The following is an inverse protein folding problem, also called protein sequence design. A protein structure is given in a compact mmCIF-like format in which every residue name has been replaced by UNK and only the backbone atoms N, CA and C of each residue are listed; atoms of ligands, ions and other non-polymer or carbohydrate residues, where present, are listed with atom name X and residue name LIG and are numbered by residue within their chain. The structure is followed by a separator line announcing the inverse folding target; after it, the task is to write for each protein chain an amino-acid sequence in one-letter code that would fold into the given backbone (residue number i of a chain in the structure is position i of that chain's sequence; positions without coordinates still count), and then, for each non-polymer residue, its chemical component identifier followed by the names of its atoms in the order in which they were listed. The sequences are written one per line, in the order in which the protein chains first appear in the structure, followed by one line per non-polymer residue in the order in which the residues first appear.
data_IF_134578938511
#
_entry.id   IF_134578938511
#
_cell.length_a   1.000
_cell.length_b   1.000
_cell.length_c   1.000
_cell.angle_alpha   90.00
_cell.angle_beta   90.00
_cell.angle_gamma   90.00
#
_symmetry.space_group_name_H-M   'P 1'
#
loop_
_entity.id
_entity.type
_entity.pdbx_description
1 polymer ?
2 non-polymer ?
3 water ?
#
# COMPACT_ATOMS: atom_id res chain seq x y z
N UNK A 6 16.61 -19.73 2.14
CA UNK A 6 17.54 -19.36 3.26
C UNK A 6 17.66 -17.83 3.49
N UNK A 7 17.89 -17.42 4.75
CA UNK A 7 18.26 -15.99 5.03
C UNK A 7 19.39 -15.46 4.10
N UNK A 8 19.12 -14.33 3.43
CA UNK A 8 20.02 -13.68 2.47
C UNK A 8 19.76 -14.08 1.02
N UNK A 9 18.99 -15.13 0.84
CA UNK A 9 18.59 -15.52 -0.50
C UNK A 9 17.58 -14.52 -1.07
N UNK A 10 17.70 -14.31 -2.37
CA UNK A 10 16.87 -13.39 -3.13
C UNK A 10 15.82 -14.05 -4.02
N UNK A 11 14.66 -13.45 -4.12
CA UNK A 11 13.60 -13.96 -5.03
C UNK A 11 13.22 -12.73 -5.86
N UNK A 12 13.02 -12.89 -7.16
CA UNK A 12 12.65 -11.77 -8.02
C UNK A 12 11.39 -12.04 -8.73
N UNK A 13 10.64 -10.93 -8.98
CA UNK A 13 9.38 -10.98 -9.60
C UNK A 13 9.19 -9.77 -10.54
N UNK A 14 8.85 -10.01 -11.80
CA UNK A 14 8.74 -8.92 -12.81
C UNK A 14 7.32 -8.65 -13.22
N UNK A 15 6.96 -7.35 -13.43
CA UNK A 15 5.59 -7.00 -13.77
C UNK A 15 5.50 -5.79 -14.63
N UNK A 16 5.02 -5.95 -15.85
CA UNK A 16 4.84 -4.78 -16.72
C UNK A 16 3.61 -3.99 -16.22
N UNK A 17 3.82 -2.68 -15.94
CA UNK A 17 2.69 -1.94 -15.39
C UNK A 17 1.62 -1.61 -16.47
N UNK A 18 0.39 -2.08 -16.28
CA UNK A 18 -0.66 -1.78 -17.27
C UNK A 18 -1.37 -0.48 -16.92
N UNK A 19 -2.23 0.07 -17.82
CA UNK A 19 -2.87 1.33 -17.52
C UNK A 19 -3.78 1.30 -16.30
N UNK A 20 -4.22 0.16 -15.85
CA UNK A 20 -5.27 0.10 -14.83
C UNK A 20 -4.61 -0.09 -13.43
N UNK A 21 -3.27 0.09 -13.37
CA UNK A 21 -2.57 0.16 -12.03
C UNK A 21 -2.08 1.54 -11.67
N UNK A 22 -2.74 2.57 -12.21
CA UNK A 22 -2.37 3.91 -11.78
C UNK A 22 -3.23 4.36 -10.62
N UNK A 23 -2.86 5.53 -10.10
CA UNK A 23 -3.47 6.09 -8.93
C UNK A 23 -5.03 6.13 -8.96
N UNK A 24 -5.58 6.65 -10.08
CA UNK A 24 -7.06 6.74 -10.18
C UNK A 24 -7.78 5.37 -10.13
N UNK A 25 -7.06 4.29 -10.43
CA UNK A 25 -7.67 2.94 -10.46
C UNK A 25 -7.62 2.28 -9.09
N UNK A 26 -6.76 2.82 -8.21
CA UNK A 26 -6.76 2.25 -6.80
C UNK A 26 -8.00 2.60 -6.02
N UNK A 27 -8.41 3.86 -6.21
CA UNK A 27 -9.68 4.36 -5.59
C UNK A 27 -10.49 5.20 -6.60
N UNK A 28 -11.18 4.47 -7.48
CA UNK A 28 -12.09 5.18 -8.41
C UNK A 28 -13.16 5.96 -7.61
N UNK A 29 -13.43 5.56 -6.37
CA UNK A 29 -14.41 6.27 -5.50
C UNK A 29 -13.91 7.63 -5.02
N UNK A 30 -12.66 8.00 -5.28
CA UNK A 30 -12.06 9.19 -4.75
C UNK A 30 -12.03 10.34 -5.74
N UNK A 31 -12.94 11.36 -5.55
CA UNK A 31 -12.78 12.49 -6.41
C UNK A 31 -11.42 13.13 -6.18
N UNK A 32 -10.93 13.08 -4.93
CA UNK A 32 -9.66 13.64 -4.62
C UNK A 32 -8.44 13.06 -5.45
N UNK A 33 -8.53 11.81 -6.02
CA UNK A 33 -7.51 11.11 -6.88
C UNK A 33 -7.89 11.09 -8.39
N UNK A 34 -9.10 11.54 -8.71
CA UNK A 34 -9.70 11.41 -10.08
C UNK A 34 -8.85 11.76 -11.30
N UNK A 35 -8.26 12.94 -11.14
CA UNK A 35 -7.56 13.62 -12.17
C UNK A 35 -6.04 13.46 -12.02
N UNK A 36 -5.57 12.62 -11.07
CA UNK A 36 -4.15 12.49 -10.82
C UNK A 36 -3.37 11.95 -12.03
N UNK A 37 -2.11 12.37 -12.27
CA UNK A 37 -1.25 11.81 -13.31
C UNK A 37 -1.21 10.27 -13.24
N UNK A 38 -1.05 9.73 -14.41
CA UNK A 38 -1.22 8.28 -14.64
C UNK A 38 0.12 7.62 -14.33
N UNK A 39 0.34 7.40 -13.00
CA UNK A 39 1.55 6.70 -12.54
C UNK A 39 1.15 5.56 -11.60
N UNK A 40 2.05 4.56 -11.57
CA UNK A 40 1.82 3.32 -10.74
C UNK A 40 1.56 3.78 -9.27
N UNK A 41 0.43 3.37 -8.69
CA UNK A 41 0.08 3.87 -7.33
C UNK A 41 0.93 3.23 -6.24
N UNK A 42 1.28 4.01 -5.20
CA UNK A 42 2.03 3.39 -4.08
C UNK A 42 1.30 2.13 -3.59
N UNK A 43 -0.02 2.13 -3.46
CA UNK A 43 -0.71 0.97 -2.90
C UNK A 43 -0.56 -0.26 -3.81
N UNK A 44 -0.48 -0.03 -5.13
CA UNK A 44 -0.23 -1.16 -6.03
C UNK A 44 1.27 -1.61 -5.99
N UNK A 45 2.21 -0.67 -5.76
CA UNK A 45 3.62 -1.07 -5.55
C UNK A 45 3.72 -1.95 -4.27
N UNK A 46 3.04 -1.52 -3.21
CA UNK A 46 2.98 -2.30 -1.95
C UNK A 46 2.43 -3.70 -2.24
N UNK A 47 1.30 -3.78 -3.00
CA UNK A 47 0.75 -5.10 -3.29
C UNK A 47 1.68 -5.93 -4.16
N UNK A 48 2.43 -5.32 -5.08
CA UNK A 48 3.39 -6.14 -5.86
C UNK A 48 4.58 -6.66 -5.01
N UNK A 49 5.02 -5.81 -4.06
CA UNK A 49 6.12 -6.24 -3.17
C UNK A 49 5.65 -7.38 -2.31
N UNK A 50 4.43 -7.27 -1.78
CA UNK A 50 3.88 -8.31 -0.91
C UNK A 50 3.63 -9.61 -1.76
N UNK A 51 3.13 -9.44 -2.97
CA UNK A 51 2.98 -10.59 -3.88
C UNK A 51 4.33 -11.35 -4.10
N UNK A 52 5.42 -10.59 -4.29
CA UNK A 52 6.75 -11.26 -4.45
C UNK A 52 7.07 -12.13 -3.23
N UNK A 53 6.78 -11.58 -2.01
CA UNK A 53 7.12 -12.29 -0.79
C UNK A 53 6.19 -13.50 -0.58
N UNK A 54 4.90 -13.38 -0.94
CA UNK A 54 4.01 -14.53 -0.90
C UNK A 54 4.51 -15.67 -1.82
N UNK A 55 4.96 -15.37 -3.02
CA UNK A 55 5.48 -16.44 -3.96
C UNK A 55 6.76 -17.00 -3.33
N UNK A 56 7.58 -16.15 -2.71
CA UNK A 56 8.86 -16.64 -2.10
C UNK A 56 8.63 -17.59 -0.92
N UNK A 57 7.57 -17.39 -0.18
CA UNK A 57 7.37 -18.22 0.99
C UNK A 57 6.43 -19.42 0.80
N UNK A 58 5.93 -19.62 -0.42
CA UNK A 58 4.87 -20.66 -0.52
C UNK A 58 5.32 -22.11 -0.08
N UNK A 59 6.60 -22.43 -0.33
CA UNK A 59 7.10 -23.77 0.24
C UNK A 59 7.07 -23.94 1.73
N UNK A 60 7.10 -22.84 2.48
CA UNK A 60 7.05 -22.93 3.88
C UNK A 60 5.69 -23.30 4.48
N UNK A 61 4.61 -23.06 3.71
CA UNK A 61 3.24 -23.32 4.18
C UNK A 61 2.89 -24.85 4.25
N UNK A 62 2.21 -25.19 5.31
CA UNK A 62 1.65 -26.60 5.47
C UNK A 62 0.21 -26.51 4.95
N UNK A 63 -0.39 -27.67 4.61
CA UNK A 63 -1.78 -27.58 4.09
C UNK A 63 -2.69 -26.98 5.11
N UNK A 64 -3.58 -26.06 4.67
CA UNK A 64 -4.52 -25.48 5.56
C UNK A 64 -4.03 -24.04 5.89
N UNK A 65 -2.77 -23.76 5.53
CA UNK A 65 -2.18 -22.45 5.97
C UNK A 65 -2.18 -21.47 4.83
N UNK A 66 -2.13 -20.19 5.28
CA UNK A 66 -1.97 -19.08 4.37
C UNK A 66 -1.08 -18.05 5.11
N UNK A 67 -1.07 -16.79 4.63
CA UNK A 67 -0.28 -15.76 5.39
C UNK A 67 -0.95 -14.39 5.21
N UNK A 68 -0.62 -13.53 6.17
CA UNK A 68 -1.11 -12.09 6.12
C UNK A 68 0.08 -11.20 6.24
N UNK A 69 0.04 -10.08 5.53
CA UNK A 69 1.02 -8.96 5.76
C UNK A 69 0.75 -8.32 7.10
N UNK A 70 1.78 -8.14 7.94
CA UNK A 70 1.64 -7.58 9.27
C UNK A 70 2.38 -6.21 9.37
N UNK A 71 3.24 -5.88 8.40
CA UNK A 71 3.88 -4.53 8.42
C UNK A 71 4.45 -4.30 7.04
N UNK A 72 4.49 -3.01 6.63
CA UNK A 72 5.16 -2.56 5.43
C UNK A 72 5.87 -1.26 5.70
N UNK A 73 7.15 -1.17 5.35
CA UNK A 73 7.85 0.07 5.67
C UNK A 73 8.71 0.30 4.44
N UNK A 74 8.23 1.22 3.57
CA UNK A 74 8.96 1.40 2.28
C UNK A 74 9.01 2.87 1.90
N UNK A 75 9.95 3.21 1.02
CA UNK A 75 9.97 4.51 0.36
C UNK A 75 9.46 4.36 -1.07
N UNK A 76 9.05 5.46 -1.65
CA UNK A 76 8.63 5.53 -3.07
C UNK A 76 9.31 6.71 -3.65
N UNK A 77 10.40 6.44 -4.40
CA UNK A 77 11.45 7.44 -4.73
C UNK A 77 11.43 7.96 -6.16
N UNK A 78 10.66 7.30 -7.00
CA UNK A 78 10.54 7.69 -8.44
C UNK A 78 9.19 7.23 -8.92
N UNK A 79 8.65 7.85 -9.98
CA UNK A 79 7.31 7.50 -10.50
C UNK A 79 7.40 6.68 -11.79
N UNK A 80 6.40 5.89 -12.03
CA UNK A 80 6.48 4.88 -13.12
C UNK A 80 5.19 4.99 -13.92
N UNK A 81 5.28 5.40 -15.21
CA UNK A 81 4.10 5.36 -16.03
C UNK A 81 3.87 3.94 -16.57
N UNK A 82 2.63 3.65 -17.04
CA UNK A 82 2.37 2.34 -17.64
C UNK A 82 3.32 2.04 -18.77
N UNK A 83 3.70 0.75 -18.87
CA UNK A 83 4.55 0.26 -19.98
C UNK A 83 5.90 -0.18 -19.52
N UNK A 84 6.43 0.39 -18.40
CA UNK A 84 7.72 -0.08 -17.89
C UNK A 84 7.54 -1.34 -17.04
N UNK A 85 8.61 -2.12 -16.96
CA UNK A 85 8.59 -3.36 -16.14
C UNK A 85 9.14 -3.01 -14.76
N UNK A 86 8.30 -3.26 -13.76
CA UNK A 86 8.80 -3.16 -12.34
C UNK A 86 9.34 -4.53 -11.89
N UNK A 87 10.60 -4.59 -11.52
CA UNK A 87 11.16 -5.81 -10.92
C UNK A 87 11.23 -5.63 -9.41
N UNK A 88 10.63 -6.52 -8.65
CA UNK A 88 10.78 -6.50 -7.22
C UNK A 88 11.78 -7.60 -6.84
N UNK A 89 12.73 -7.26 -5.98
CA UNK A 89 13.70 -8.24 -5.40
C UNK A 89 13.30 -8.38 -3.93
N UNK A 90 13.01 -9.57 -3.45
CA UNK A 90 12.62 -9.87 -2.04
C UNK A 90 13.83 -10.66 -1.43
N UNK A 91 14.56 -10.09 -0.47
CA UNK A 91 15.73 -10.73 0.16
C UNK A 91 15.25 -11.21 1.54
N UNK A 92 15.27 -12.51 1.85
CA UNK A 92 14.78 -12.98 3.10
C UNK A 92 15.65 -12.52 4.24
N UNK A 93 15.05 -11.92 5.25
CA UNK A 93 15.78 -11.40 6.40
C UNK A 93 15.66 -12.26 7.64
N UNK A 94 14.49 -12.85 7.86
CA UNK A 94 14.26 -13.70 9.06
C UNK A 94 13.14 -14.68 8.82
N UNK A 95 13.27 -15.89 9.38
CA UNK A 95 12.14 -16.81 9.39
C UNK A 95 12.17 -17.48 10.73
N UNK A 96 11.09 -17.34 11.47
CA UNK A 96 11.04 -17.94 12.84
C UNK A 96 9.56 -18.31 13.07
N UNK A 97 9.27 -19.60 13.01
CA UNK A 97 7.90 -19.96 13.38
C UNK A 97 6.91 -19.32 12.39
N UNK A 98 5.90 -18.67 12.95
CA UNK A 98 4.93 -18.05 12.07
C UNK A 98 5.41 -16.77 11.41
N UNK A 99 6.60 -16.27 11.78
CA UNK A 99 6.93 -14.85 11.49
C UNK A 99 8.03 -14.80 10.43
N UNK A 100 7.83 -14.07 9.32
CA UNK A 100 8.85 -14.00 8.25
C UNK A 100 9.05 -12.48 7.91
N UNK A 101 10.24 -12.13 7.49
CA UNK A 101 10.54 -10.72 7.11
C UNK A 101 11.43 -10.72 5.95
N UNK A 102 11.23 -9.76 5.07
CA UNK A 102 12.08 -9.54 3.90
C UNK A 102 12.51 -8.11 3.75
N UNK A 103 13.68 -7.85 3.15
CA UNK A 103 14.00 -6.54 2.55
C UNK A 103 13.47 -6.61 1.15
N UNK A 104 12.65 -5.65 0.77
CA UNK A 104 12.12 -5.54 -0.60
C UNK A 104 12.66 -4.36 -1.33
N UNK A 105 12.89 -4.48 -2.67
CA UNK A 105 13.33 -3.32 -3.39
C UNK A 105 12.74 -3.44 -4.80
N UNK A 106 12.48 -2.30 -5.43
CA UNK A 106 11.81 -2.29 -6.75
C UNK A 106 12.51 -1.31 -7.68
N UNK A 107 12.66 -1.66 -8.98
CA UNK A 107 13.14 -0.69 -9.95
C UNK A 107 12.40 -0.96 -11.25
N UNK A 108 12.18 0.12 -11.99
CA UNK A 108 11.33 0.10 -13.21
C UNK A 108 12.10 -0.03 -14.54
N UNK A 109 13.35 -0.44 -14.42
CA UNK A 109 14.23 -0.47 -15.63
C UNK A 109 14.90 0.84 -15.89
N UNK A 110 14.41 1.95 -15.36
CA UNK A 110 15.00 3.28 -15.58
C UNK A 110 15.54 3.78 -14.23
N UNK A 111 14.68 3.77 -13.19
CA UNK A 111 15.01 4.26 -11.89
C UNK A 111 14.77 3.17 -10.81
N UNK A 112 15.48 3.24 -9.71
CA UNK A 112 15.09 2.58 -8.45
C UNK A 112 13.83 3.30 -8.02
N UNK A 113 12.76 2.57 -7.66
CA UNK A 113 11.49 3.26 -7.37
C UNK A 113 11.17 3.16 -5.85
N UNK A 114 11.83 2.29 -5.11
CA UNK A 114 11.47 2.25 -3.67
C UNK A 114 12.03 0.99 -3.05
N UNK A 115 12.20 1.03 -1.73
CA UNK A 115 12.69 -0.16 -1.02
C UNK A 115 12.29 -0.08 0.43
N UNK A 116 12.45 -1.18 1.14
CA UNK A 116 12.19 -1.21 2.60
C UNK A 116 11.99 -2.61 3.07
N UNK A 117 11.06 -2.78 3.98
CA UNK A 117 10.86 -4.08 4.66
C UNK A 117 9.41 -4.45 4.61
N UNK A 118 9.16 -5.76 4.68
CA UNK A 118 7.83 -6.29 4.79
C UNK A 118 7.84 -7.52 5.72
N UNK A 119 6.88 -7.56 6.60
CA UNK A 119 6.72 -8.75 7.54
C UNK A 119 5.39 -9.45 7.29
N UNK A 120 5.40 -10.80 7.38
CA UNK A 120 4.18 -11.59 7.25
C UNK A 120 4.05 -12.60 8.38
N UNK A 121 2.83 -13.06 8.58
CA UNK A 121 2.56 -14.10 9.59
C UNK A 121 1.83 -15.21 8.89
N UNK A 122 2.27 -16.44 9.21
CA UNK A 122 1.50 -17.64 8.75
C UNK A 122 0.20 -17.75 9.59
N UNK A 123 -0.88 -18.07 8.90
CA UNK A 123 -2.17 -18.25 9.57
C UNK A 123 -2.75 -19.62 9.18
N UNK A 124 -3.59 -20.10 10.09
CA UNK A 124 -4.46 -21.24 9.76
C UNK A 124 -5.73 -20.66 9.07
N UNK A 125 -5.96 -21.01 7.83
CA UNK A 125 -7.01 -20.30 7.04
C UNK A 125 -8.43 -20.47 7.65
N UNK A 126 -8.80 -21.68 8.01
CA UNK A 126 -10.11 -21.87 8.68
C UNK A 126 -10.37 -21.18 10.00
N UNK A 127 -9.41 -21.22 10.89
CA UNK A 127 -9.54 -20.52 12.11
C UNK A 127 -9.65 -19.02 11.80
N UNK A 128 -8.76 -18.55 10.90
CA UNK A 128 -8.77 -17.14 10.60
C UNK A 128 -10.13 -16.69 9.99
N UNK A 129 -10.61 -17.43 9.02
CA UNK A 129 -11.93 -17.08 8.45
C UNK A 129 -13.05 -17.06 9.50
N UNK A 130 -13.04 -17.97 10.50
CA UNK A 130 -14.05 -17.87 11.55
C UNK A 130 -13.96 -16.59 12.39
N UNK A 131 -12.75 -16.12 12.64
CA UNK A 131 -12.58 -14.93 13.47
C UNK A 131 -13.09 -13.77 12.63
N UNK A 132 -12.85 -13.84 11.32
CA UNK A 132 -13.27 -12.73 10.41
C UNK A 132 -14.79 -12.68 10.41
N UNK A 133 -15.43 -13.86 10.28
CA UNK A 133 -16.93 -13.93 10.30
C UNK A 133 -17.51 -13.33 11.54
N UNK A 134 -16.86 -13.46 12.69
CA UNK A 134 -17.50 -12.90 13.86
C UNK A 134 -17.46 -11.40 14.02
N UNK A 135 -16.63 -10.74 13.18
CA UNK A 135 -16.66 -9.28 13.13
C UNK A 135 -17.25 -8.77 11.81
N UNK A 136 -17.92 -9.64 11.03
CA UNK A 136 -18.56 -9.27 9.80
C UNK A 136 -20.03 -8.87 10.09
N UNK A 137 -20.47 -7.64 9.67
CA UNK A 137 -21.90 -7.25 9.92
C UNK A 137 -22.88 -8.19 9.22
N UNK B 5 -0.33 25.14 7.45
CA UNK B 5 -0.99 23.98 8.08
C UNK B 5 -0.59 23.83 9.53
N UNK B 6 -1.54 23.46 10.41
CA UNK B 6 -1.24 23.33 11.83
C UNK B 6 -0.71 21.95 12.27
N UNK B 7 0.52 21.99 12.75
CA UNK B 7 1.14 20.76 13.32
C UNK B 7 0.35 20.31 14.52
N UNK B 8 0.06 19.01 14.61
CA UNK B 8 -0.69 18.45 15.72
C UNK B 8 -2.21 18.37 15.52
N UNK B 9 -2.71 19.02 14.49
CA UNK B 9 -4.09 18.93 14.07
C UNK B 9 -4.38 17.50 13.52
N UNK B 10 -5.49 16.95 13.95
CA UNK B 10 -5.94 15.64 13.53
C UNK B 10 -7.08 15.77 12.54
N UNK B 11 -7.03 14.92 11.54
CA UNK B 11 -8.07 14.87 10.52
C UNK B 11 -8.58 13.43 10.50
N UNK B 12 -9.89 13.24 10.41
CA UNK B 12 -10.45 11.87 10.31
C UNK B 12 -11.09 11.64 9.00
N UNK B 13 -10.86 10.46 8.46
CA UNK B 13 -11.41 10.04 7.20
C UNK B 13 -12.11 8.69 7.37
N UNK B 14 -13.44 8.64 7.08
CA UNK B 14 -14.21 7.40 7.31
C UNK B 14 -14.56 6.77 5.96
N UNK B 15 -14.46 5.44 5.92
CA UNK B 15 -14.66 4.72 4.65
C UNK B 15 -15.26 3.39 4.94
N UNK B 16 -16.51 3.17 4.50
CA UNK B 16 -17.11 1.83 4.62
C UNK B 16 -16.46 0.90 3.58
N UNK B 17 -15.82 -0.21 4.03
CA UNK B 17 -15.13 -1.07 3.08
C UNK B 17 -16.15 -1.85 2.20
N UNK B 18 -16.07 -1.63 0.87
CA UNK B 18 -16.96 -2.41 -0.04
C UNK B 18 -16.29 -3.76 -0.39
N UNK B 19 -17.10 -4.67 -0.97
CA UNK B 19 -16.56 -5.97 -1.35
C UNK B 19 -15.38 -5.87 -2.31
N UNK B 20 -15.29 -4.87 -3.18
CA UNK B 20 -14.21 -4.80 -4.14
C UNK B 20 -12.87 -4.20 -3.63
N UNK B 21 -12.73 -4.16 -2.28
CA UNK B 21 -11.41 -3.75 -1.74
C UNK B 21 -10.73 -4.84 -0.96
N UNK B 22 -11.11 -6.10 -1.25
CA UNK B 22 -10.37 -7.21 -0.64
C UNK B 22 -9.13 -7.57 -1.42
N UNK B 23 -8.30 -8.43 -0.78
CA UNK B 23 -7.02 -8.78 -1.41
C UNK B 23 -7.10 -9.20 -2.88
N UNK B 24 -8.04 -10.12 -3.17
CA UNK B 24 -8.16 -10.55 -4.59
C UNK B 24 -8.40 -9.46 -5.63
N UNK B 25 -9.06 -8.39 -5.19
CA UNK B 25 -9.29 -7.25 -6.07
C UNK B 25 -8.11 -6.33 -6.27
N UNK B 26 -7.12 -6.39 -5.37
CA UNK B 26 -5.91 -5.53 -5.64
C UNK B 26 -5.11 -6.01 -6.87
N UNK B 27 -4.94 -7.32 -6.97
CA UNK B 27 -4.31 -7.93 -8.18
C UNK B 27 -5.17 -9.10 -8.66
N UNK B 28 -6.20 -8.76 -9.46
CA UNK B 28 -6.99 -9.87 -10.11
C UNK B 28 -6.08 -10.73 -11.00
N UNK B 29 -4.91 -10.22 -11.43
CA UNK B 29 -4.02 -11.09 -12.21
C UNK B 29 -3.15 -12.04 -11.36
N UNK B 30 -3.29 -12.02 -10.03
CA UNK B 30 -2.49 -12.89 -9.17
C UNK B 30 -3.29 -14.06 -8.77
N UNK B 31 -2.91 -15.26 -9.22
CA UNK B 31 -3.50 -16.48 -8.70
C UNK B 31 -3.31 -16.69 -7.22
N UNK B 32 -2.21 -16.17 -6.68
CA UNK B 32 -1.99 -16.34 -5.25
C UNK B 32 -3.06 -15.49 -4.48
N UNK B 33 -3.28 -14.28 -4.92
CA UNK B 33 -4.26 -13.37 -4.21
C UNK B 33 -5.69 -13.84 -4.38
N UNK B 34 -5.95 -14.62 -5.43
CA UNK B 34 -7.31 -15.03 -5.72
C UNK B 34 -7.87 -15.97 -4.68
N UNK B 35 -7.00 -16.68 -3.92
CA UNK B 35 -7.39 -17.62 -2.88
C UNK B 35 -7.39 -17.03 -1.46
N UNK B 36 -7.06 -15.74 -1.33
CA UNK B 36 -6.92 -15.20 0.02
C UNK B 36 -8.28 -14.95 0.67
N UNK B 37 -8.25 -14.83 1.99
CA UNK B 37 -9.46 -14.42 2.70
C UNK B 37 -9.99 -13.04 2.21
N UNK B 38 -11.30 -12.87 2.33
CA UNK B 38 -12.00 -11.63 1.85
C UNK B 38 -11.91 -10.53 2.87
N UNK B 39 -10.70 -9.96 2.91
CA UNK B 39 -10.39 -8.92 3.91
C UNK B 39 -9.65 -7.77 3.19
N UNK B 40 -9.83 -6.56 3.77
CA UNK B 40 -9.27 -5.36 3.18
C UNK B 40 -7.72 -5.52 3.00
N UNK B 41 -7.25 -5.22 1.78
CA UNK B 41 -5.81 -5.46 1.49
C UNK B 41 -4.92 -4.38 2.04
N UNK B 42 -3.69 -4.78 2.41
CA UNK B 42 -2.70 -3.82 2.86
C UNK B 42 -2.48 -2.67 1.83
N UNK B 43 -2.43 -3.01 0.54
CA UNK B 43 -2.16 -1.95 -0.43
C UNK B 43 -3.34 -0.98 -0.47
N UNK B 44 -4.60 -1.49 -0.29
CA UNK B 44 -5.73 -0.58 -0.20
C UNK B 44 -5.67 0.26 1.07
N UNK B 45 -5.25 -0.33 2.21
CA UNK B 45 -5.06 0.50 3.40
C UNK B 45 -4.03 1.59 3.20
N UNK B 46 -2.92 1.28 2.53
CA UNK B 46 -1.92 2.31 2.22
C UNK B 46 -2.60 3.43 1.41
N UNK B 47 -3.39 3.05 0.39
CA UNK B 47 -4.00 4.11 -0.45
C UNK B 47 -5.00 4.94 0.38
N UNK B 48 -5.71 4.31 1.31
CA UNK B 48 -6.69 5.05 2.11
C UNK B 48 -6.00 6.01 3.06
N UNK B 49 -4.87 5.58 3.63
CA UNK B 49 -4.08 6.54 4.47
C UNK B 49 -3.58 7.72 3.63
N UNK B 50 -3.12 7.47 2.41
CA UNK B 50 -2.74 8.56 1.52
C UNK B 50 -3.93 9.48 1.31
N UNK B 51 -5.07 8.89 0.96
CA UNK B 51 -6.27 9.69 0.68
C UNK B 51 -6.62 10.60 1.87
N UNK B 52 -6.63 10.07 3.07
CA UNK B 52 -6.86 10.90 4.25
C UNK B 52 -5.91 12.09 4.26
N UNK B 53 -4.59 11.85 4.11
CA UNK B 53 -3.62 12.96 4.16
C UNK B 53 -3.81 13.94 3.01
N UNK B 54 -4.15 13.44 1.79
CA UNK B 54 -4.48 14.35 0.69
C UNK B 54 -5.64 15.30 1.02
N UNK B 55 -6.70 14.75 1.62
CA UNK B 55 -7.87 15.65 1.99
C UNK B 55 -7.43 16.68 3.04
N UNK B 56 -6.61 16.26 4.01
CA UNK B 56 -6.18 17.16 5.11
C UNK B 56 -5.35 18.33 4.49
N UNK B 57 -4.51 18.02 3.51
CA UNK B 57 -3.60 19.02 2.89
C UNK B 57 -4.21 19.92 1.91
N UNK B 58 -5.38 19.61 1.40
CA UNK B 58 -5.89 20.36 0.21
C UNK B 58 -6.04 21.86 0.32
N UNK B 59 -6.54 22.34 1.46
CA UNK B 59 -6.92 23.75 1.36
C UNK B 59 -5.70 24.64 1.47
N UNK B 60 -4.53 24.05 1.70
CA UNK B 60 -3.32 24.79 1.88
C UNK B 60 -2.35 24.63 0.65
N UNK B 61 -2.76 23.89 -0.40
CA UNK B 61 -2.01 23.87 -1.67
C UNK B 61 -2.39 25.11 -2.54
N UNK B 62 -1.47 25.49 -3.43
CA UNK B 62 -1.71 26.58 -4.40
C UNK B 62 -2.36 25.98 -5.61
N UNK B 63 -2.93 26.83 -6.49
CA UNK B 63 -3.60 26.32 -7.67
C UNK B 63 -2.65 25.51 -8.56
N UNK B 64 -3.07 24.29 -8.98
CA UNK B 64 -2.26 23.47 -9.88
C UNK B 64 -1.31 22.54 -9.13
N UNK B 65 -1.31 22.59 -7.80
CA UNK B 65 -0.43 21.65 -7.04
C UNK B 65 -1.21 20.46 -6.64
N UNK B 66 -0.46 19.36 -6.34
CA UNK B 66 -0.99 18.20 -5.67
C UNK B 66 0.21 17.59 -4.94
N UNK B 67 0.15 16.28 -4.67
CA UNK B 67 1.24 15.65 -3.88
C UNK B 67 1.40 14.20 -4.25
N UNK B 68 2.54 13.66 -3.83
CA UNK B 68 2.86 12.25 -3.98
C UNK B 68 3.24 11.69 -2.62
N UNK B 69 2.88 10.45 -2.37
CA UNK B 69 3.42 9.75 -1.20
C UNK B 69 4.85 9.32 -1.41
N UNK B 70 5.76 9.68 -0.49
CA UNK B 70 7.18 9.35 -0.64
C UNK B 70 7.65 8.29 0.33
N UNK B 71 6.84 7.95 1.37
CA UNK B 71 7.24 6.87 2.27
C UNK B 71 6.05 6.53 3.09
N UNK B 72 5.98 5.27 3.51
CA UNK B 72 4.97 4.78 4.46
C UNK B 72 5.59 3.72 5.37
N UNK B 73 5.23 3.75 6.64
CA UNK B 73 5.88 2.77 7.57
C UNK B 73 4.80 2.41 8.59
N UNK B 74 4.05 1.33 8.33
CA UNK B 74 2.85 1.03 9.17
C UNK B 74 2.79 -0.44 9.54
N UNK B 75 2.14 -0.72 10.66
CA UNK B 75 1.73 -2.06 10.93
C UNK B 75 0.32 -2.36 10.40
N UNK B 76 0.00 -3.67 10.30
CA UNK B 76 -1.38 -4.08 9.98
C UNK B 76 -1.64 -5.14 11.06
N UNK B 77 -2.42 -4.78 12.05
CA UNK B 77 -2.53 -5.55 13.37
C UNK B 77 -3.82 -6.43 13.44
N UNK B 78 -4.79 -6.16 12.60
CA UNK B 78 -6.06 -6.93 12.56
C UNK B 78 -6.64 -6.83 11.17
N UNK B 79 -7.51 -7.76 10.79
CA UNK B 79 -8.04 -7.83 9.46
C UNK B 79 -9.53 -7.38 9.47
N UNK B 80 -9.94 -6.81 8.32
CA UNK B 80 -11.27 -6.14 8.26
C UNK B 80 -12.06 -6.68 7.06
N UNK B 81 -13.24 -7.29 7.32
CA UNK B 81 -14.13 -7.70 6.21
C UNK B 81 -14.87 -6.52 5.63
N UNK B 82 -15.39 -6.71 4.44
CA UNK B 82 -16.28 -5.65 3.85
C UNK B 82 -17.48 -5.41 4.77
N UNK B 83 -17.85 -4.16 4.82
CA UNK B 83 -19.06 -3.73 5.54
C UNK B 83 -18.76 -3.00 6.83
N UNK B 84 -17.56 -3.14 7.39
CA UNK B 84 -17.13 -2.27 8.52
C UNK B 84 -16.65 -0.92 7.99
N UNK B 85 -16.66 0.08 8.88
CA UNK B 85 -16.15 1.41 8.51
C UNK B 85 -14.69 1.48 9.04
N UNK B 86 -13.77 1.76 8.14
CA UNK B 86 -12.38 2.02 8.54
C UNK B 86 -12.29 3.55 8.75
N UNK B 87 -11.87 3.97 9.93
CA UNK B 87 -11.60 5.40 10.20
C UNK B 87 -10.08 5.53 10.25
N UNK B 88 -9.54 6.39 9.38
CA UNK B 88 -8.13 6.76 9.42
C UNK B 88 -8.06 8.07 10.19
N UNK B 89 -7.15 8.17 11.17
CA UNK B 89 -6.84 9.46 11.83
C UNK B 89 -5.44 9.87 11.35
N UNK B 90 -5.31 11.04 10.76
CA UNK B 90 -3.99 11.55 10.26
C UNK B 90 -3.64 12.78 11.09
N UNK B 91 -2.44 12.84 11.57
CA UNK B 91 -2.03 13.92 12.48
C UNK B 91 -0.77 14.48 11.90
N UNK B 92 -0.76 15.76 11.60
CA UNK B 92 0.41 16.41 10.98
C UNK B 92 1.60 16.50 11.97
N UNK B 93 2.79 16.03 11.57
CA UNK B 93 3.99 16.14 12.43
C UNK B 93 4.84 17.32 12.09
N UNK B 94 4.93 17.63 10.79
CA UNK B 94 5.85 18.70 10.35
C UNK B 94 5.60 19.05 8.95
N UNK B 95 6.00 20.29 8.62
CA UNK B 95 6.02 20.81 7.24
C UNK B 95 7.41 21.41 7.01
N UNK B 96 8.13 20.90 6.05
CA UNK B 96 9.50 21.43 5.76
C UNK B 96 9.54 21.64 4.23
N UNK B 97 9.31 22.88 3.74
CA UNK B 97 9.30 23.10 2.28
C UNK B 97 8.15 22.28 1.67
N UNK B 98 8.51 21.44 0.71
CA UNK B 98 7.51 20.66 -0.01
C UNK B 98 7.15 19.41 0.76
N UNK B 99 7.86 19.13 1.85
CA UNK B 99 7.71 17.82 2.55
C UNK B 99 6.78 17.93 3.73
N UNK B 100 5.75 17.07 3.81
CA UNK B 100 4.76 17.01 4.90
C UNK B 100 4.84 15.59 5.50
N UNK B 101 4.89 15.47 6.83
CA UNK B 101 5.09 14.21 7.53
C UNK B 101 3.95 14.06 8.46
N UNK B 102 3.42 12.83 8.56
CA UNK B 102 2.21 12.55 9.28
C UNK B 102 2.38 11.31 10.19
N UNK B 103 1.66 11.25 11.32
CA UNK B 103 1.41 10.05 12.06
C UNK B 103 0.03 9.59 11.63
N UNK B 104 -0.12 8.32 11.29
CA UNK B 104 -1.41 7.77 10.83
C UNK B 104 -1.82 6.57 11.67
N UNK B 105 -3.12 6.38 11.83
CA UNK B 105 -3.60 5.15 12.47
C UNK B 105 -4.97 4.86 11.93
N UNK B 106 -5.40 3.63 12.08
CA UNK B 106 -6.72 3.23 11.50
C UNK B 106 -7.39 2.19 12.42
N UNK B 107 -8.71 2.28 12.53
CA UNK B 107 -9.49 1.34 13.31
C UNK B 107 -10.73 1.05 12.50
N UNK B 108 -11.28 -0.17 12.68
CA UNK B 108 -12.46 -0.52 11.88
C UNK B 108 -13.77 -0.54 12.68
N UNK B 109 -13.80 0.14 13.82
CA UNK B 109 -14.98 0.10 14.68
C UNK B 109 -14.94 -1.07 15.69
N UNK B 110 -14.15 -2.10 15.40
CA UNK B 110 -14.02 -3.28 16.27
C UNK B 110 -12.63 -3.33 16.84
N UNK B 111 -11.63 -3.28 15.97
CA UNK B 111 -10.26 -3.37 16.39
C UNK B 111 -9.44 -2.17 15.86
N UNK B 112 -8.36 -1.84 16.53
CA UNK B 112 -7.28 -1.03 15.92
C UNK B 112 -6.67 -1.88 14.80
N UNK B 113 -6.46 -1.38 13.60
CA UNK B 113 -5.99 -2.21 12.51
C UNK B 113 -4.62 -1.79 12.03
N UNK B 114 -4.03 -0.65 12.44
CA UNK B 114 -2.62 -0.36 11.93
C UNK B 114 -2.27 1.04 12.40
N UNK B 115 -0.97 1.31 12.44
CA UNK B 115 -0.51 2.67 12.79
C UNK B 115 0.91 2.82 12.35
N UNK B 116 1.32 4.09 12.14
CA UNK B 116 2.67 4.35 11.80
C UNK B 116 2.77 5.75 11.21
N UNK B 117 3.67 5.88 10.24
CA UNK B 117 4.03 7.17 9.69
C UNK B 117 3.88 7.20 8.18
N UNK B 118 3.75 8.40 7.61
CA UNK B 118 3.58 8.59 6.15
C UNK B 118 4.19 9.95 5.83
N UNK B 119 4.90 10.03 4.72
CA UNK B 119 5.44 11.35 4.25
C UNK B 119 4.98 11.57 2.83
N UNK B 120 4.79 12.86 2.51
CA UNK B 120 4.35 13.30 1.19
C UNK B 120 5.19 14.45 0.68
N UNK B 121 5.20 14.67 -0.63
CA UNK B 121 5.87 15.77 -1.25
C UNK B 121 4.88 16.54 -2.16
N UNK B 122 4.82 17.85 -2.00
CA UNK B 122 4.02 18.72 -2.90
C UNK B 122 4.67 18.79 -4.29
N UNK B 123 3.82 18.69 -5.29
CA UNK B 123 4.26 18.66 -6.72
C UNK B 123 3.44 19.67 -7.50
N UNK B 124 4.08 20.20 -8.58
CA UNK B 124 3.31 20.98 -9.56
C UNK B 124 2.74 19.95 -10.54
N UNK B 125 1.41 19.73 -10.55
CA UNK B 125 0.82 18.62 -11.35
C UNK B 125 1.22 18.61 -12.84
N UNK B 126 1.10 19.77 -13.50
CA UNK B 126 1.43 19.79 -14.94
C UNK B 126 2.87 19.51 -15.24
N UNK B 127 3.79 20.07 -14.45
CA UNK B 127 5.19 19.85 -14.64
C UNK B 127 5.52 18.38 -14.43
N UNK B 128 4.95 17.82 -13.33
CA UNK B 128 5.21 16.43 -13.05
C UNK B 128 4.63 15.50 -14.12
N UNK B 129 3.37 15.76 -14.51
CA UNK B 129 2.79 14.97 -15.59
C UNK B 129 3.66 15.00 -16.88
N UNK B 130 4.16 16.19 -17.23
CA UNK B 130 4.97 16.26 -18.47
C UNK B 130 6.26 15.48 -18.33
N UNK B 131 6.89 15.46 -17.14
CA UNK B 131 8.11 14.68 -16.89
C UNK B 131 7.84 13.21 -16.91
N UNK B 132 6.70 12.78 -16.33
CA UNK B 132 6.28 11.34 -16.33
C UNK B 132 6.15 10.82 -17.71
N UNK B 133 5.46 11.62 -18.54
CA UNK B 133 5.08 11.27 -19.95
C UNK B 133 6.37 11.02 -20.71
N UNK B 134 7.47 11.66 -20.28
CA UNK B 134 8.75 11.52 -21.00
C UNK B 134 9.50 10.28 -20.64
N UNK B 135 9.15 9.61 -19.53
CA UNK B 135 9.85 8.37 -19.32
C UNK B 135 9.01 7.16 -19.80
N UNK B 136 7.79 7.45 -20.29
CA UNK B 136 6.79 6.50 -20.84
C UNK B 136 7.33 5.92 -22.14
N UNK B 137 7.29 4.57 -22.29
CA UNK B 137 7.85 3.92 -23.49
C UNK B 137 7.05 4.29 -24.75
X LIG C 1 1.23 7.41 -5.11
X LIG C 1 1.81 7.94 -4.01
X LIG C 1 0.18 6.65 -4.99
X LIG C 1 1.79 7.75 -6.48
X LIG D 1 6.42 8.85 -5.63
X LIG D 1 5.23 8.61 -5.20
X LIG D 1 6.72 8.49 -6.84
X LIG D 1 7.40 9.58 -4.79
X LIG E 1 -1.11 -9.93 0.74
X LIG E 1 -2.21 -9.65 0.19
X LIG E 1 -1.10 -10.06 2.03
X LIG E 1 0.05 -10.04 -0.15
X LIG F 1 11.18 8.96 5.32
X LIG F 1 11.80 8.02 4.62
X LIG F 1 10.29 9.69 4.71
X LIG F 1 11.44 9.29 6.76
X LIG G 1 4.27 5.62 -0.28
X LIG G 1 3.22 6.38 -0.28
X LIG G 1 5.39 6.12 -0.44
X LIG G 1 4.26 4.11 -0.18
X LIG H 1 -3.40 -8.40 3.67
X LIG H 1 -2.56 -9.42 3.77
X LIG H 1 -3.23 -7.57 2.74
X LIG H 1 -4.58 -8.24 4.55
X LIG I 1 4.64 6.09 18.45
X LIG I 1 3.64 6.89 18.53
X LIG I 1 5.65 6.50 19.08
X LIG I 1 4.69 4.76 17.72
#
# INVERSE_FOLDING_TARGET
MKDGMRVGERFTHDFVVPPHKTVRHLYPESPEFAEFPEVFASGFMVGLMEWACVRAMAPYLEPGEGSLGTAICVTHTAATPPGLTVTVTAELRSVEGRRLSWRVSAHDGVDEIGSGTHERAVIHLEKFNAKVRQKTPAG
MKDGMRVGERFTHDFVVPPHKTVRHLYPESPEFAEFPEVFASGFMVGLMEWACVRAMAPYLEPGEGSLGTAICVTHTAATPPGLTVTVTAELRSVEGRRLSWRVSAHDGVDEIGSGTHERAVIHLEKFNAKVRQKTPAG
ACT C O OXT CH3
ACT C O OXT CH3
ACT C O OXT CH3
ACT C O OXT CH3
ACT C O OXT CH3
ACT C O OXT CH3
ACT C O OXT CH3
#
